data_IF_602685516602
#
_entry.id   IF_602685516602
#
_cell.length_a   1.000
_cell.length_b   1.000
_cell.length_c   1.000
_cell.angle_alpha   90.00
_cell.angle_beta   90.00
_cell.angle_gamma   90.00
#
_symmetry.space_group_name_H-M   'P 1'
#
loop_
_entity.id
_entity.type
_entity.pdbx_description
1 polymer ?
#
# COMPACT_ATOMS: atom_id res chain seq x y z
N UNK A 1 27.54 -11.20 -67.96
CA UNK A 1 28.31 -12.09 -67.65
C UNK A 1 27.79 -12.25 -66.35
N UNK A 2 28.13 -13.63 -66.35
CA UNK A 2 27.77 -14.62 -64.99
C UNK A 2 26.63 -14.77 -64.23
N UNK A 3 25.36 -15.14 -64.53
CA UNK A 3 24.46 -15.84 -63.88
C UNK A 3 25.18 -16.91 -62.89
N UNK A 4 24.36 -16.69 -61.69
CA UNK A 4 24.68 -18.01 -60.93
C UNK A 4 23.10 -18.33 -59.78
N UNK A 5 22.90 -19.18 -60.35
CA UNK A 5 21.32 -20.51 -60.05
C UNK A 5 21.46 -20.29 -58.40
N UNK A 6 20.92 -20.37 -57.44
CA UNK A 6 20.77 -20.82 -56.49
C UNK A 6 18.93 -22.09 -56.13
N UNK A 7 18.70 -22.52 -56.99
CA UNK A 7 17.96 -23.30 -57.11
C UNK A 7 17.76 -24.12 -55.88
N UNK A 8 16.72 -23.35 -54.87
CA UNK A 8 16.14 -24.07 -53.89
C UNK A 8 14.62 -25.19 -54.46
N UNK A 9 14.81 -26.04 -54.45
CA UNK A 9 13.89 -26.87 -54.66
C UNK A 9 12.57 -27.08 -53.74
N UNK A 10 11.66 -26.00 -54.42
CA UNK A 10 10.27 -26.17 -53.42
C UNK A 10 9.71 -27.24 -53.91
N UNK A 11 9.88 -28.40 -53.49
CA UNK A 11 8.95 -29.17 -53.74
C UNK A 11 7.85 -29.03 -52.77
N UNK A 12 6.71 -29.41 -54.08
CA UNK A 12 5.14 -28.89 -54.00
C UNK A 12 4.73 -30.01 -52.99
N UNK A 13 4.96 -29.71 -51.50
CA UNK A 13 4.26 -31.21 -50.80
C UNK A 13 2.41 -30.74 -51.01
N UNK A 14 2.23 -31.96 -52.00
CA UNK A 14 0.58 -32.34 -52.10
C UNK A 14 0.20 -32.59 -50.56
N UNK A 15 -0.99 -32.18 -50.40
CA UNK A 15 -1.79 -32.43 -49.20
C UNK A 15 -2.28 -33.92 -49.46
N UNK A 16 -1.45 -34.93 -48.83
CA UNK A 16 -2.60 -36.24 -49.30
C UNK A 16 -3.38 -36.47 -47.72
N UNK A 17 -4.88 -36.88 -47.78
CA UNK A 17 -5.35 -37.30 -46.87
C UNK A 17 -5.03 -38.16 -46.15
N UNK A 18 -4.50 -38.11 -44.57
CA UNK A 18 -3.89 -38.68 -43.75
C UNK A 18 -5.33 -39.93 -43.40
N UNK A 19 -4.69 -41.35 -43.28
CA UNK A 19 -5.35 -42.39 -42.73
C UNK A 19 -4.61 -43.03 -41.88
N UNK A 20 -5.36 -43.40 -40.79
CA UNK A 20 -4.93 -44.63 -40.16
C UNK A 20 -4.32 -45.59 -40.31
N UNK A 21 -4.56 -45.98 -41.50
CA UNK A 21 -3.72 -47.30 -42.16
C UNK A 21 -2.29 -46.45 -42.54
N UNK A 22 -2.35 -45.52 -43.41
CA UNK A 22 -0.77 -44.59 -43.37
C UNK A 22 -0.26 -44.35 -42.40
N UNK A 23 -0.34 -43.88 -41.23
CA UNK A 23 0.24 -43.55 -39.76
C UNK A 23 0.46 -44.85 -39.35
N UNK A 24 0.27 -46.27 -39.58
CA UNK A 24 0.44 -47.34 -38.98
C UNK A 24 2.06 -47.79 -39.90
N UNK A 25 2.58 -47.19 -40.95
CA UNK A 25 3.59 -47.44 -41.85
C UNK A 25 4.37 -46.80 -41.75
N UNK A 26 5.89 -47.54 -41.71
CA UNK A 26 7.06 -46.73 -42.04
C UNK A 26 7.09 -45.59 -43.01
N UNK A 27 7.07 -44.56 -42.08
CA UNK A 27 6.80 -43.43 -43.02
C UNK A 27 8.45 -42.36 -43.18
N UNK A 28 8.65 -42.20 -44.00
CA UNK A 28 9.73 -41.11 -44.12
C UNK A 28 9.97 -40.03 -42.96
N UNK A 29 11.28 -39.52 -42.70
CA UNK A 29 11.01 -38.43 -41.65
C UNK A 29 10.64 -37.02 -42.41
N UNK A 30 9.32 -36.34 -42.06
CA UNK A 30 9.12 -35.29 -42.98
C UNK A 30 8.05 -34.69 -42.49
N UNK A 31 7.56 -33.69 -42.58
CA UNK A 31 5.73 -32.91 -42.49
C UNK A 31 4.58 -33.83 -43.44
N UNK A 32 3.87 -34.07 -42.94
CA UNK A 32 2.54 -35.10 -44.24
C UNK A 32 1.04 -33.49 -43.89
N UNK A 33 0.85 -32.93 -44.52
CA UNK A 33 -0.60 -32.15 -44.35
C UNK A 33 -1.68 -32.81 -44.48
N UNK A 34 -3.06 -32.54 -43.44
CA UNK A 34 -3.98 -33.19 -43.57
C UNK A 34 -5.42 -32.29 -44.38
N UNK A 35 -5.73 -33.20 -45.22
CA UNK A 35 -6.47 -32.61 -46.45
C UNK A 35 -7.57 -31.98 -45.27
N UNK A 36 -7.74 -31.38 -44.28
CA UNK A 36 -8.97 -31.42 -43.78
C UNK A 36 -9.36 -29.30 -43.62
N UNK A 37 -8.16 -28.84 -44.28
CA UNK A 37 -8.40 -27.47 -44.40
C UNK A 37 -8.09 -26.73 -43.05
N UNK A 38 -7.77 -26.99 -41.88
CA UNK A 38 -7.39 -27.00 -40.58
C UNK A 38 -5.68 -26.25 -40.54
N UNK A 39 -5.11 -26.85 -41.24
CA UNK A 39 -3.46 -26.68 -41.08
C UNK A 39 -2.65 -27.56 -39.89
N UNK A 40 -3.62 -28.86 -40.09
CA UNK A 40 -3.39 -30.11 -38.82
C UNK A 40 -2.20 -30.62 -39.96
N UNK A 41 -1.04 -30.83 -39.18
CA UNK A 41 -0.15 -31.90 -39.92
C UNK A 41 0.71 -33.07 -39.01
N UNK A 42 1.06 -33.78 -39.87
CA UNK A 42 2.18 -34.72 -38.05
C UNK A 42 3.63 -34.98 -39.17
N UNK A 43 4.47 -34.17 -37.98
CA UNK A 43 6.03 -34.53 -38.19
C UNK A 43 6.53 -36.01 -37.67
N UNK A 44 7.25 -36.36 -38.62
CA UNK A 44 7.78 -38.02 -38.25
C UNK A 44 9.16 -37.44 -38.16
N UNK A 45 9.89 -37.56 -37.01
CA UNK A 45 11.33 -37.81 -37.05
C UNK A 45 11.98 -38.84 -37.51
N UNK A 46 13.04 -38.85 -37.77
CA UNK A 46 14.55 -39.78 -38.03
C UNK A 46 14.46 -41.05 -37.30
N UNK A 47 13.86 -40.49 -36.19
CA UNK A 47 13.79 -41.80 -35.27
C UNK A 47 12.37 -42.62 -35.47
N UNK A 48 11.57 -42.52 -36.54
CA UNK A 48 10.62 -42.09 -36.75
C UNK A 48 9.65 -41.85 -35.11
N UNK A 49 9.26 -41.38 -34.66
CA UNK A 49 8.73 -40.80 -33.42
C UNK A 49 7.44 -39.75 -34.69
N UNK A 50 6.17 -39.99 -34.03
CA UNK A 50 5.40 -39.39 -34.90
C UNK A 50 4.70 -38.03 -34.02
N UNK A 51 4.37 -36.53 -34.53
CA UNK A 51 4.00 -35.43 -33.70
C UNK A 51 2.88 -34.84 -34.23
N UNK A 52 1.86 -34.59 -33.68
CA UNK A 52 0.78 -33.99 -34.14
C UNK A 52 1.39 -32.01 -34.25
N UNK A 53 0.69 -31.84 -35.28
CA UNK A 53 0.77 -29.64 -35.35
C UNK A 53 0.22 -29.35 -35.79
N UNK A 54 -0.37 -28.46 -35.68
CA UNK A 54 -1.36 -27.14 -36.33
C UNK A 54 -0.96 -25.98 -36.42
N UNK A 55 -0.54 -25.71 -37.84
CA UNK A 55 -0.54 -23.78 -38.23
C UNK A 55 -1.72 -23.16 -38.78
N UNK A 56 -2.06 -22.28 -37.90
CA UNK A 56 -3.07 -21.49 -38.09
C UNK A 56 -2.36 -19.49 -38.28
N UNK A 57 -3.35 -19.10 -39.13
CA UNK A 57 -3.19 -17.59 -38.77
C UNK A 57 -4.63 -17.49 -37.35
N UNK A 58 -3.56 -15.98 -36.69
CA UNK A 58 -3.92 -15.53 -35.92
C UNK A 58 -3.79 -13.93 -35.79
N UNK A 59 -4.43 -13.03 -35.55
CA UNK A 59 -3.60 -11.42 -35.28
C UNK A 59 -3.05 -11.22 -36.50
N UNK A 60 -3.13 -11.41 -38.12
CA UNK A 60 -1.55 -11.51 -39.16
C UNK A 60 -0.81 -12.27 -39.05
N UNK A 61 -0.43 -13.18 -37.58
CA UNK A 61 0.72 -13.94 -37.43
C UNK A 61 0.82 -15.45 -37.41
N UNK A 62 1.28 -16.17 -37.99
CA UNK A 62 1.23 -17.80 -38.01
C UNK A 62 1.68 -18.05 -37.08
N UNK A 63 0.46 -19.10 -35.80
CA UNK A 63 0.73 -19.80 -35.08
C UNK A 63 1.44 -21.24 -35.47
N UNK A 64 2.16 -21.67 -34.75
CA UNK A 64 2.27 -23.59 -34.75
C UNK A 64 2.00 -23.89 -33.29
N UNK A 65 1.18 -24.64 -33.37
CA UNK A 65 0.52 -25.26 -31.99
C UNK A 65 0.86 -26.95 -32.20
N UNK A 66 1.30 -27.30 -30.88
CA UNK A 66 1.63 -28.69 -31.17
C UNK A 66 0.22 -29.34 -30.39
N UNK A 67 -0.30 -30.96 -30.77
CA UNK A 67 -1.49 -31.08 -30.68
C UNK A 67 -1.02 -32.76 -29.78
N UNK A 68 0.58 -33.24 -29.56
CA UNK A 68 0.37 -33.68 -29.22
C UNK A 68 1.45 -34.93 -29.84
N UNK A 69 1.39 -36.39 -29.44
CA UNK A 69 2.32 -37.56 -30.30
C UNK A 69 1.36 -38.96 -30.55
N UNK A 70 1.90 -38.88 -31.67
CA UNK A 70 0.89 -39.96 -32.04
C UNK A 70 1.69 -41.33 -31.56
N UNK A 71 0.84 -42.36 -31.24
CA UNK A 71 -0.74 -43.13 -31.70
C UNK A 71 -1.03 -42.70 -30.22
N UNK A 72 -0.33 -41.62 -29.40
CA UNK A 72 -0.98 -41.09 -27.69
C UNK A 72 -2.74 -40.18 -28.32
N UNK A 73 -2.15 -39.50 -29.08
CA UNK A 73 -3.47 -38.67 -29.70
C UNK A 73 -3.51 -39.29 -31.05
N UNK A 74 -4.96 -39.63 -31.16
CA UNK A 74 -5.13 -40.59 -32.62
C UNK A 74 -5.70 -39.39 -33.35
N UNK A 75 -5.50 -40.03 -34.70
CA UNK A 75 -6.34 -39.38 -36.17
C UNK A 75 -7.37 -38.35 -35.90
N UNK A 76 -8.40 -38.79 -35.38
CA UNK A 76 -9.29 -38.32 -35.15
C UNK A 76 -9.96 -36.86 -34.52
N UNK A 77 -9.18 -37.28 -32.69
CA UNK A 77 -8.94 -36.85 -31.86
C UNK A 77 -7.83 -35.42 -32.17
N UNK A 78 -6.88 -35.65 -33.33
CA UNK A 78 -5.72 -34.41 -33.67
C UNK A 78 -7.07 -33.30 -34.21
N UNK A 79 -7.63 -34.18 -35.70
CA UNK A 79 -8.65 -33.38 -36.38
C UNK A 79 -9.70 -32.65 -35.51
N UNK A 80 -10.40 -33.02 -34.29
CA UNK A 80 -11.34 -32.57 -33.59
C UNK A 80 -10.52 -31.54 -33.03
N UNK A 81 -9.26 -31.48 -32.56
CA UNK A 81 -8.66 -30.62 -31.60
C UNK A 81 -8.21 -29.60 -32.63
N UNK A 82 -7.89 -29.31 -33.55
CA UNK A 82 -7.90 -28.66 -34.97
C UNK A 82 -8.72 -27.90 -35.30
N UNK A 83 -9.56 -28.99 -35.51
CA UNK A 83 -11.25 -27.90 -36.14
C UNK A 83 -11.75 -26.70 -35.11
N UNK A 84 -11.28 -27.50 -33.28
CA UNK A 84 -11.95 -26.95 -31.97
C UNK A 84 -10.61 -25.38 -31.92
N UNK A 85 -9.63 -25.44 -32.26
CA UNK A 85 -8.33 -24.38 -32.78
C UNK A 85 -8.39 -22.70 -33.49
N UNK A 86 -8.91 -23.76 -35.02
CA UNK A 86 -9.56 -23.18 -35.80
C UNK A 86 -10.92 -22.52 -35.46
N UNK A 87 -11.83 -22.72 -34.74
CA UNK A 87 -12.93 -22.09 -34.77
C UNK A 87 -12.90 -21.53 -33.24
N UNK A 88 -11.70 -21.32 -32.72
CA UNK A 88 -11.39 -19.95 -31.80
C UNK A 88 -10.73 -19.19 -31.83
N UNK A 89 -9.69 -19.46 -32.69
CA UNK A 89 -8.80 -18.23 -33.62
C UNK A 89 -9.93 -17.23 -34.77
N UNK A 90 -10.70 -17.88 -35.24
CA UNK A 90 -11.80 -17.54 -35.94
C UNK A 90 -12.80 -16.15 -35.47
N UNK A 91 -13.21 -16.45 -34.15
CA UNK A 91 -13.75 -16.17 -32.81
C UNK A 91 -13.03 -14.87 -32.22
N UNK A 92 -11.53 -14.77 -32.87
CA UNK A 92 -10.66 -13.48 -32.08
C UNK A 92 -10.11 -14.28 -30.57
N UNK A 93 -10.22 -15.66 -30.60
CA UNK A 93 -9.51 -15.96 -29.20
C UNK A 93 -8.63 -16.76 -29.71
N UNK A 94 -7.14 -16.40 -28.78
CA UNK A 94 -6.22 -17.01 -29.31
C UNK A 94 -6.07 -19.04 -28.57
N UNK A 95 -5.60 -19.55 -29.19
CA UNK A 95 -5.69 -21.12 -29.05
C UNK A 95 -5.01 -21.42 -27.94
N UNK A 96 -3.64 -20.74 -28.33
CA UNK A 96 -2.31 -20.98 -27.48
C UNK A 96 -2.55 -20.53 -26.21
N UNK A 97 -2.72 -19.12 -26.05
CA UNK A 97 -3.23 -18.98 -24.99
C UNK A 97 -4.45 -19.65 -23.91
N UNK A 98 -5.31 -19.85 -24.69
CA UNK A 98 -6.80 -20.45 -24.21
C UNK A 98 -6.25 -21.88 -23.68
N UNK A 99 -5.11 -22.20 -24.01
CA UNK A 99 -4.87 -23.63 -23.76
C UNK A 99 -3.95 -23.60 -22.61
N UNK A 100 -3.19 -22.81 -22.02
CA UNK A 100 -2.14 -22.21 -21.24
C UNK A 100 -3.12 -21.98 -20.12
N UNK A 101 -4.55 -21.85 -19.97
CA UNK A 101 -5.16 -21.29 -18.61
C UNK A 101 -5.27 -22.57 -17.86
N UNK A 102 -4.89 -22.18 -16.67
CA UNK A 102 -4.80 -23.13 -15.44
C UNK A 102 -6.18 -24.42 -15.87
N UNK A 103 -6.32 -25.27 -15.58
CA UNK A 103 -7.51 -25.72 -15.93
C UNK A 103 -8.52 -26.18 -14.11
N UNK A 104 -8.13 -25.74 -12.89
CA UNK A 104 -8.72 -25.67 -12.34
C UNK A 104 -8.27 -24.24 -11.79
N UNK A 105 -9.77 -23.45 -11.91
CA UNK A 105 -9.16 -21.96 -11.41
C UNK A 105 -9.11 -21.31 -9.91
N UNK A 106 -8.39 -20.72 -9.67
CA UNK A 106 -7.99 -20.92 -8.11
C UNK A 106 -9.01 -20.17 -7.14
N UNK A 107 -9.45 -20.34 -6.10
CA UNK A 107 -10.09 -19.59 -5.34
C UNK A 107 -9.54 -18.38 -4.83
N UNK A 108 -10.13 -17.02 -4.34
CA UNK A 108 -9.69 -16.36 -4.38
C UNK A 108 -8.71 -16.05 -2.84
N UNK A 109 -8.66 -16.87 -2.04
CA UNK A 109 -7.57 -16.99 -0.99
C UNK A 109 -6.43 -17.70 -1.70
N UNK A 110 -6.14 -18.44 -2.30
CA UNK A 110 -5.28 -18.72 -3.12
C UNK A 110 -4.62 -17.57 -4.12
N UNK A 111 -5.13 -16.88 -4.73
CA UNK A 111 -5.02 -15.47 -5.37
C UNK A 111 -3.89 -14.95 -4.60
N UNK A 112 -5.01 -14.31 -3.33
CA UNK A 112 -4.66 -13.80 -2.69
C UNK A 112 -3.08 -14.21 -1.96
N UNK A 113 -2.99 -14.92 -1.44
CA UNK A 113 -1.54 -15.83 -1.62
C UNK A 113 -0.28 -15.39 -2.53
N UNK A 114 -0.90 -15.95 -3.79
CA UNK A 114 0.12 -15.57 -4.78
C UNK A 114 0.12 -14.05 -4.97
N UNK A 115 -0.80 -13.07 -4.83
CA UNK A 115 -0.73 -11.72 -5.02
C UNK A 115 0.01 -11.08 -4.29
N UNK A 116 -0.04 -11.25 -2.99
CA UNK A 116 0.18 -10.25 -1.53
C UNK A 116 2.24 -10.17 -1.70
N UNK A 117 2.67 -11.25 -1.93
CA UNK A 117 4.26 -10.83 -1.81
C UNK A 117 4.94 -9.50 -2.96
N UNK A 118 4.15 -9.78 -3.82
CA UNK A 118 4.55 -8.67 -5.16
C UNK A 118 4.23 -7.41 -4.46
N UNK A 119 2.71 -7.34 -4.05
CA UNK A 119 2.33 -6.21 -3.54
C UNK A 119 2.83 -5.91 -2.02
N UNK A 120 3.47 -6.48 -0.88
CA UNK A 120 3.95 -6.08 0.02
C UNK A 120 5.13 -5.74 -0.51
N UNK A 121 5.99 -6.06 -1.30
CA UNK A 121 7.99 -5.61 -1.70
C UNK A 121 7.37 -4.20 -1.88
N UNK A 122 6.40 -3.71 -2.95
CA UNK A 122 5.93 -1.79 -2.53
C UNK A 122 5.83 -1.16 -1.13
N UNK A 123 5.62 -1.68 -0.18
CA UNK A 123 5.47 -1.34 1.09
C UNK A 123 6.80 -1.15 2.13
N UNK A 124 7.10 -0.22 2.43
CA UNK A 124 8.26 0.17 3.21
C UNK A 124 7.30 -0.30 4.36
N UNK A 125 6.45 0.38 5.28
CA UNK A 125 5.84 -0.21 6.40
C UNK A 125 5.41 -1.28 6.82
N UNK A 126 5.77 -1.61 7.45
CA UNK A 126 5.80 -3.28 8.23
C UNK A 126 4.09 -3.43 9.01
N UNK A 127 3.49 -2.39 9.87
CA UNK A 127 2.21 -1.89 9.88
C UNK A 127 1.19 -2.10 9.10
N UNK A 128 1.60 -1.18 8.14
CA UNK A 128 1.03 -1.30 6.48
C UNK A 128 0.68 -3.10 5.44
N UNK A 129 1.80 -3.58 5.76
CA UNK A 129 1.88 -5.21 5.21
C UNK A 129 0.96 -5.94 5.94
N UNK A 130 1.21 -6.17 7.47
CA UNK A 130 0.19 -6.97 8.72
C UNK A 130 -1.31 -6.38 8.23
N UNK A 131 -1.60 -4.76 8.19
CA UNK A 131 -2.99 -4.82 8.03
C UNK A 131 -3.41 -5.15 6.39
N UNK A 132 -2.58 -5.01 5.33
CA UNK A 132 -3.08 -5.79 4.20
C UNK A 132 -4.00 -7.27 4.26
N UNK A 133 -3.01 -7.99 5.02
CA UNK A 133 -3.43 -9.41 5.35
C UNK A 133 -4.55 -9.17 6.02
N UNK A 134 -4.19 -8.70 7.37
CA UNK A 134 -5.31 -8.84 8.59
C UNK A 134 -7.36 -8.51 8.06
N UNK A 135 -6.95 -7.23 7.24
CA UNK A 135 -7.83 -6.77 6.25
C UNK A 135 -9.09 -7.89 5.77
N UNK A 136 -7.83 -8.19 4.73
CA UNK A 136 -8.63 -9.60 3.56
C UNK A 136 -8.96 -10.64 4.35
N UNK A 137 -8.39 -11.14 5.43
CA UNK A 137 -8.29 -12.06 6.19
C UNK A 137 -9.93 -11.72 6.96
N UNK A 138 -9.31 -10.54 7.75
CA UNK A 138 -10.93 -10.54 8.34
C UNK A 138 -12.46 -10.24 7.77
N UNK A 139 -12.08 -9.53 6.19
CA UNK A 139 -13.60 -9.04 5.70
C UNK A 139 -13.45 -9.88 4.40
N UNK A 140 -13.11 -10.14 3.88
CA UNK A 140 -12.99 -11.13 2.38
C UNK A 140 -12.69 -12.20 2.22
N UNK A 141 -11.85 -12.79 3.21
CA UNK A 141 -11.97 -14.69 2.96
C UNK A 141 -13.39 -15.08 3.77
N UNK A 142 -14.43 -15.02 4.88
CA UNK A 142 -15.52 -15.55 5.09
C UNK A 142 -15.98 -15.41 4.13
N UNK A 143 -16.35 -14.13 3.43
CA UNK A 143 -17.11 -14.51 2.39
C UNK A 143 -16.92 -14.86 0.89
N UNK A 144 -15.89 -14.76 0.19
CA UNK A 144 -15.23 -14.71 -0.94
C UNK A 144 -14.12 -15.66 -0.83
N UNK A 145 -13.75 -16.11 0.28
CA UNK A 145 -12.05 -16.66 0.00
C UNK A 145 -11.86 -18.03 -0.46
N UNK A 146 -13.36 -18.71 -0.62
CA UNK A 146 -13.54 -20.15 -1.52
C UNK A 146 -13.69 -19.91 -2.80
N UNK A 147 -14.32 -19.32 -3.20
CA UNK A 147 -15.32 -18.40 -4.38
C UNK A 147 -13.53 -18.78 -5.59
N UNK A 148 -13.87 -19.66 -6.83
CA UNK A 148 -13.04 -19.32 -7.80
C UNK A 148 -13.70 -18.08 -8.44
N UNK A 149 -12.41 -17.34 -8.60
CA UNK A 149 -11.75 -15.93 -8.59
C UNK A 149 -13.05 -15.81 -10.53
N UNK A 150 -13.31 -16.28 -11.09
CA UNK A 150 -13.91 -15.91 -12.29
C UNK A 150 -15.31 -15.87 -12.16
N UNK A 151 -15.83 -16.26 -10.80
CA UNK A 151 -16.80 -16.62 -10.72
C UNK A 151 -17.75 -15.34 -9.34
N UNK A 152 -16.49 -14.19 -8.81
CA UNK A 152 -16.56 -13.22 -7.94
C UNK A 152 -17.32 -12.19 -8.46
N UNK A 153 -18.56 -11.77 -8.71
CA UNK A 153 -19.23 -11.30 -9.03
C UNK A 153 -19.08 -9.68 -8.22
N UNK A 154 -19.81 -8.27 -8.75
CA UNK A 154 -19.82 -7.09 -8.60
C UNK A 154 -20.79 -7.33 -7.09
N UNK A 155 -21.85 -8.01 -7.55
CA UNK A 155 -22.99 -8.11 -6.11
C UNK A 155 -22.55 -8.80 -5.00
N UNK A 156 -21.20 -9.83 -4.98
CA UNK A 156 -20.87 -10.20 -3.67
C UNK A 156 -19.71 -9.25 -2.80
N UNK A 157 -18.94 -8.66 -4.24
CA UNK A 157 -18.17 -7.79 -3.51
C UNK A 157 -19.19 -6.36 -3.07
N UNK A 158 -19.98 -5.95 -3.27
CA UNK A 158 -21.67 -5.32 -2.89
C UNK A 158 -21.59 -5.62 -1.71
N UNK A 159 -21.93 -6.47 -1.37
CA UNK A 159 -22.82 -7.64 -0.37
C UNK A 159 -21.71 -7.41 1.43
N UNK A 160 -20.44 -7.68 0.32
CA UNK A 160 -19.30 -7.90 1.44
C UNK A 160 -19.08 -6.32 1.53
N UNK A 161 -18.99 -5.38 1.17
CA UNK A 161 -18.27 -3.60 1.53
C UNK A 161 -19.78 -3.26 2.42
N UNK A 162 -21.49 -3.46 1.57
CA UNK A 162 -22.08 -2.72 2.65
C UNK A 162 -22.45 -2.52 3.82
N UNK A 163 -21.87 -3.58 4.72
CA UNK A 163 -22.28 -3.52 5.94
C UNK A 163 -21.49 -2.30 7.01
N UNK A 164 -20.46 -2.55 6.07
CA UNK A 164 -19.24 -1.37 7.16
C UNK A 164 -18.74 -0.23 6.12
N UNK A 165 -19.62 0.01 5.10
CA UNK A 165 -19.31 1.36 4.16
C UNK A 165 -19.96 2.42 4.57
N UNK A 166 -21.10 2.44 5.94
CA UNK A 166 -21.14 3.35 6.58
C UNK A 166 -20.58 3.99 8.00
N UNK A 167 -20.13 2.86 8.64
CA UNK A 167 -20.17 2.67 9.41
C UNK A 167 -18.01 2.83 9.97
N UNK A 168 -17.27 2.24 8.92
CA UNK A 168 -16.32 2.34 8.81
C UNK A 168 -15.60 2.55 7.21
N UNK A 169 -15.82 3.92 7.04
CA UNK A 169 -16.05 3.86 5.40
C UNK A 169 -14.63 3.98 5.10
N UNK A 170 -13.67 4.30 5.46
CA UNK A 170 -11.91 4.24 5.51
C UNK A 170 -11.51 2.81 5.05
N UNK A 171 -12.19 2.32 6.01
CA UNK A 171 -11.63 0.73 6.24
C UNK A 171 -12.46 0.24 4.98
N UNK A 172 -13.31 0.13 4.61
CA UNK A 172 -14.07 -0.52 3.25
C UNK A 172 -13.96 -0.10 2.24
N UNK A 173 -13.00 1.74 2.10
CA UNK A 173 -12.91 2.15 0.91
C UNK A 173 -11.54 1.15 0.52
N UNK A 174 -10.63 0.78 1.84
CA UNK A 174 -9.04 0.49 1.57
C UNK A 174 -9.21 -1.16 1.35
N UNK A 175 -10.17 -1.88 1.66
CA UNK A 175 -10.77 -3.17 2.11
C UNK A 175 -11.03 -3.60 0.26
N UNK A 176 -11.96 -2.78 -0.14
CA UNK A 176 -12.29 -2.41 -1.81
C UNK A 176 -10.83 -2.81 -2.80
N UNK A 177 -9.89 -1.23 -2.58
CA UNK A 177 -9.08 -1.46 -3.25
C UNK A 177 -7.78 -2.35 -3.29
N UNK A 178 -7.91 -3.73 -2.28
CA UNK A 178 -7.09 -3.97 -1.93
C UNK A 178 -7.69 -5.49 -2.48
N UNK A 179 -9.17 -5.75 -2.61
CA UNK A 179 -9.50 -6.59 -3.58
C UNK A 179 -9.41 -6.25 -4.87
N UNK A 180 -9.65 -5.25 -5.06
CA UNK A 180 -9.75 -4.84 -6.48
C UNK A 180 -7.53 -5.21 -7.10
N UNK A 181 -6.71 -4.97 -6.30
CA UNK A 181 -5.72 -5.08 -6.54
C UNK A 181 -5.49 -6.94 -6.49
N UNK A 182 -5.98 -7.73 -6.06
CA UNK A 182 -6.12 -9.22 -6.24
C UNK A 182 -6.58 -9.35 -7.01
N UNK A 183 -7.98 -9.22 -7.18
CA UNK A 183 -8.41 -9.83 -8.82
C UNK A 183 -7.60 -9.01 -10.09
N UNK A 184 -7.29 -8.40 -10.30
CA UNK A 184 -6.17 -7.04 -10.78
C UNK A 184 -4.92 -8.36 -11.13
N UNK A 185 -4.47 -8.88 -9.94
CA UNK A 185 -3.23 -9.95 -10.67
C UNK A 185 -4.25 -10.99 -11.41
N UNK A 186 -5.14 -11.51 -10.91
CA UNK A 186 -5.87 -12.72 -11.59
C UNK A 186 -6.26 -12.56 -13.05
N UNK A 187 -6.50 -11.45 -13.06
CA UNK A 187 -6.96 -10.44 -14.89
C UNK A 187 -5.97 -11.04 -15.48
N UNK A 188 -4.75 -10.69 -14.93
CA UNK A 188 -3.12 -10.24 -15.47
C UNK A 188 -2.35 -11.68 -15.99
N UNK A 189 -3.00 -12.60 -15.00
CA UNK A 189 -2.88 -13.80 -15.08
C UNK A 189 -3.68 -14.74 -15.74
N UNK A 190 -4.46 -14.44 -16.46
CA UNK A 190 -5.69 -14.75 -17.45
C UNK A 190 -6.57 -15.82 -16.58
N UNK A 191 -6.43 -15.89 -15.32
CA UNK A 191 -7.32 -16.93 -14.31
C UNK A 191 -8.59 -16.00 -14.53
N UNK A 192 -8.78 -14.98 -14.59
CA UNK A 192 -9.80 -13.93 -14.76
C UNK A 192 -9.81 -12.87 -16.22
N UNK A 193 -11.36 -13.04 -16.38
CA UNK A 193 -11.36 -12.06 -17.08
C UNK A 193 -12.08 -10.42 -16.87
N UNK A 194 -11.59 -9.64 -17.76
CA UNK A 194 -12.08 -8.22 -16.76
C UNK A 194 -13.44 -8.15 -17.74
N UNK A 195 -14.38 -7.14 -16.66
CA UNK A 195 -14.18 -6.12 -15.95
C UNK A 195 -13.74 -6.69 -14.47
N UNK A 196 -13.09 -5.97 -14.02
CA UNK A 196 -12.90 -6.06 -12.19
C UNK A 196 -13.77 -5.98 -11.68
N UNK A 197 -14.46 -7.26 -10.63
CA UNK A 197 -15.97 -6.28 -10.12
C UNK A 197 -15.41 -5.74 -9.03
N UNK A 198 -14.44 -5.56 -8.26
CA UNK A 198 -14.02 -4.96 -7.27
C UNK A 198 -13.79 -3.17 -7.68
N UNK A 199 -13.67 -2.95 -8.84
CA UNK A 199 -13.72 -1.71 -10.26
C UNK A 199 -14.36 -0.54 -8.85
N UNK A 200 -14.03 0.56 -8.59
CA UNK A 200 -15.04 1.84 -8.26
C UNK A 200 -15.00 2.37 -9.47
N UNK A 201 -14.83 2.88 -10.37
CA UNK A 201 -15.60 3.09 -11.69
C UNK A 201 -16.34 2.08 -12.94
N UNK A 202 -17.45 3.05 -12.93
CA UNK A 202 -18.20 2.15 -14.15
C UNK A 202 -18.93 0.70 -12.78
N UNK A 203 -18.77 0.34 -11.99
CA UNK A 203 -18.77 -0.79 -10.98
C UNK A 203 -19.57 -0.29 -10.05
N UNK A 204 -18.99 -0.33 -9.06
CA UNK A 204 -19.57 -0.12 -6.92
C UNK A 204 -19.94 1.47 -6.86
N UNK A 205 -19.35 2.17 -7.62
CA UNK A 205 -19.66 3.73 -7.95
C UNK A 205 -21.12 4.05 -7.87
N UNK A 206 -22.23 2.90 -8.52
CA UNK A 206 -23.30 3.04 -8.69
C UNK A 206 -24.01 2.79 -7.66
N UNK A 207 -23.38 1.84 -7.10
CA UNK A 207 -23.92 1.01 -5.89
C UNK A 207 -23.89 1.17 -4.26
N UNK A 208 -22.97 2.06 -4.12
CA UNK A 208 -22.22 2.49 -3.19
C UNK A 208 -22.11 4.10 -2.90
N UNK A 209 -22.70 4.85 -1.85
CA UNK A 209 -22.50 6.27 -2.20
C UNK A 209 -20.23 6.74 -1.79
N UNK A 210 -20.57 7.81 -2.67
CA UNK A 210 -19.10 8.33 -2.43
C UNK A 210 -18.56 7.98 -1.02
N UNK A 211 -17.04 8.08 -1.07
CA UNK A 211 -16.83 8.25 0.46
C UNK A 211 -16.57 9.82 0.95
N UNK A 212 -16.54 10.73 0.33
CA UNK A 212 -16.93 12.03 0.58
C UNK A 212 -18.03 12.66 1.04
N UNK A 213 -18.71 11.61 0.75
CA UNK A 213 -20.55 11.79 1.06
C UNK A 213 -20.63 11.52 2.16
N UNK A 214 -20.13 10.46 3.23
CA UNK A 214 -20.55 9.48 3.94
C UNK A 214 -19.73 10.15 4.71
N UNK A 215 -18.96 10.57 4.79
CA UNK A 215 -17.62 10.76 5.77
C UNK A 215 -16.88 12.14 5.76
N UNK A 216 -17.87 13.30 6.57
CA UNK A 216 -17.47 14.23 6.90
C UNK A 216 -15.88 14.09 7.66
N UNK A 217 -14.68 14.63 6.79
CA UNK A 217 -13.42 14.69 7.35
C UNK A 217 -13.59 15.36 8.64
N UNK A 218 -13.63 15.03 10.41
CA UNK A 218 -13.40 15.24 11.31
C UNK A 218 -11.94 15.37 11.24
N UNK A 219 -11.77 16.48 12.50
CA UNK A 219 -10.63 16.76 12.63
C UNK A 219 -10.04 15.95 14.15
N UNK A 220 -8.65 15.41 14.16
CA UNK A 220 -8.46 15.27 15.46
C UNK A 220 -9.55 15.87 16.75
N UNK A 221 -9.60 15.25 17.78
CA UNK A 221 -10.48 16.07 18.92
C UNK A 221 -9.30 16.64 19.61
N UNK A 222 -9.27 18.44 19.68
CA UNK A 222 -8.61 19.03 20.20
C UNK A 222 -8.53 19.09 21.84
N UNK A 223 -7.47 19.67 22.25
CA UNK A 223 -7.64 20.05 23.93
C UNK A 223 -8.04 21.57 23.55
N UNK A 224 -9.07 22.27 24.67
CA UNK A 224 -9.32 23.73 24.04
C UNK A 224 -8.13 24.37 24.60
N UNK A 225 -7.90 25.83 24.56
CA UNK A 225 -6.61 26.66 24.77
C UNK A 225 -7.28 27.02 26.32
N UNK A 226 -8.55 27.03 27.15
CA UNK A 226 -8.72 27.40 27.94
C UNK A 226 -8.80 26.35 29.20
N UNK A 227 -8.04 25.10 28.66
CA UNK A 227 -8.20 23.59 29.62
C UNK A 227 -6.36 23.61 29.22
N UNK A 228 -5.70 23.97 28.61
CA UNK A 228 -4.47 23.59 28.31
C UNK A 228 -3.13 23.75 29.79
N UNK A 229 -3.49 24.73 30.46
CA UNK A 229 -3.11 25.07 31.36
C UNK A 229 -3.31 23.83 32.59
N UNK A 230 -4.44 23.79 32.51
CA UNK A 230 -4.93 23.07 33.75
C UNK A 230 -4.28 21.62 33.21
N UNK A 231 -4.36 21.24 31.91
CA UNK A 231 -4.14 20.18 31.67
C UNK A 231 -2.67 19.90 31.82
N UNK A 232 -2.17 21.04 31.55
CA UNK A 232 -0.23 20.42 31.73
C UNK A 232 0.02 20.17 32.88
N UNK A 233 -0.87 21.47 33.85
CA UNK A 233 -0.29 20.93 35.62
C UNK A 233 -0.47 19.78 36.30
N UNK A 234 -1.90 18.81 35.44
CA UNK A 234 -2.13 17.77 35.38
C UNK A 234 -1.26 16.71 34.88
N UNK A 235 -0.50 17.01 33.65
CA UNK A 235 -0.01 16.29 33.31
C UNK A 235 1.78 15.84 33.96
N UNK A 236 2.17 17.12 34.58
CA UNK A 236 3.43 17.42 35.60
C UNK A 236 3.31 16.55 36.34
N UNK A 237 2.32 15.88 37.33
CA UNK A 237 2.13 15.47 38.54
C UNK A 237 1.75 13.81 38.23
N UNK A 238 1.47 13.45 36.87
CA UNK A 238 2.11 12.39 36.32
C UNK A 238 3.48 11.45 35.77
N UNK A 239 4.06 10.45 36.56
CA UNK A 239 5.51 9.66 36.47
C UNK A 239 4.96 9.37 35.52
N UNK A 240 6.39 8.64 34.92
CA UNK A 240 7.09 7.36 33.87
C UNK A 240 7.09 7.50 32.65
N UNK A 241 7.91 6.76 31.70
CA UNK A 241 8.27 7.38 30.77
C UNK A 241 7.18 8.10 29.70
N UNK A 242 5.75 7.35 29.67
CA UNK A 242 4.97 7.64 29.13
C UNK A 242 4.28 9.04 29.19
N UNK A 243 4.17 9.70 30.84
CA UNK A 243 4.21 10.93 30.77
C UNK A 243 5.16 11.97 30.42
N UNK A 244 6.45 12.01 30.30
CA UNK A 244 7.42 12.75 29.66
C UNK A 244 7.45 12.68 28.17
N UNK A 245 7.30 11.39 27.64
CA UNK A 245 7.22 11.29 26.38
C UNK A 245 6.27 12.37 25.84
N UNK A 246 4.61 12.46 26.75
CA UNK A 246 3.84 13.39 26.64
C UNK A 246 3.91 14.90 26.22
N UNK A 247 4.29 15.03 27.29
CA UNK A 247 5.21 16.15 27.81
C UNK A 247 5.81 16.61 26.82
N UNK A 248 6.76 16.05 26.61
CA UNK A 248 7.56 16.73 25.05
C UNK A 248 7.05 16.53 23.85
N UNK A 249 6.20 15.52 23.67
CA UNK A 249 5.20 15.64 22.52
C UNK A 249 4.35 17.08 22.36
N UNK A 250 3.64 17.15 23.78
CA UNK A 250 3.14 18.76 24.06
C UNK A 250 4.45 20.19 23.78
N UNK A 251 5.22 20.13 24.71
CA UNK A 251 6.47 21.05 24.01
C UNK A 251 7.00 21.31 22.45
N UNK A 252 6.79 20.20 21.78
CA UNK A 252 7.33 20.36 20.52
C UNK A 252 6.43 20.15 19.84
N UNK A 253 5.10 20.29 19.62
CA UNK A 253 4.10 19.92 18.92
C UNK A 253 3.89 18.53 18.10
N UNK A 254 5.45 17.54 18.31
CA UNK A 254 5.73 16.87 17.48
C UNK A 254 4.43 15.62 17.26
N UNK A 255 4.62 14.56 16.11
CA UNK A 255 3.87 13.36 16.34
C UNK A 255 3.76 12.10 16.79
N UNK A 256 3.09 11.80 18.10
CA UNK A 256 3.38 10.75 18.56
C UNK A 256 4.13 9.77 18.04
N UNK A 257 4.47 9.54 16.86
CA UNK A 257 5.68 8.09 16.18
C UNK A 257 7.00 8.87 16.16
N UNK A 258 6.76 9.91 16.40
CA UNK A 258 7.83 10.63 16.30
C UNK A 258 9.01 10.98 17.72
N UNK A 259 8.05 10.86 18.66
CA UNK A 259 8.28 11.08 20.09
C UNK A 259 8.63 9.67 20.21
N UNK A 260 8.09 8.78 19.94
CA UNK A 260 7.74 7.27 20.67
C UNK A 260 9.19 6.65 20.16
N UNK A 261 9.68 7.23 19.20
CA UNK A 261 10.94 6.43 18.34
C UNK A 261 11.66 7.70 18.60
N UNK A 262 11.73 8.88 19.16
CA UNK A 262 13.09 9.71 19.14
C UNK A 262 13.92 8.98 19.82
N UNK A 263 15.48 8.71 19.26
CA UNK A 263 16.75 7.96 19.58
C UNK A 263 17.53 9.27 20.47
N UNK A 264 18.60 9.13 21.04
CA UNK A 264 19.77 9.91 21.44
C UNK A 264 20.68 10.17 20.41
N UNK A 265 21.22 9.29 19.46
CA UNK A 265 22.22 9.62 18.01
C UNK A 265 21.01 11.04 17.20
N UNK A 266 19.66 11.13 17.63
CA UNK A 266 19.52 12.44 16.63
C UNK A 266 19.52 13.78 17.72
N UNK A 267 19.82 13.89 19.11
CA UNK A 267 20.06 14.93 19.67
C UNK A 267 21.38 15.51 19.76
N UNK A 268 21.56 16.83 19.59
CA UNK A 268 22.65 17.10 19.19
C UNK A 268 22.83 18.48 20.48
N UNK A 269 23.31 17.97 21.88
CA UNK A 269 23.52 19.54 22.68
C UNK A 269 24.68 19.99 22.33
N UNK A 270 24.66 21.54 22.36
CA UNK A 270 25.47 22.51 22.24
C UNK A 270 26.34 22.75 23.41
N UNK A 271 27.78 23.15 23.28
CA UNK A 271 28.37 23.70 24.19
C UNK A 271 28.07 24.73 24.86
N UNK A 272 27.92 25.20 26.03
CA UNK A 272 28.16 26.49 26.73
C UNK A 272 28.25 27.68 25.73
N UNK A 273 28.94 28.12 24.67
CA UNK A 273 29.56 29.36 23.93
C UNK A 273 28.36 29.01 22.90
N UNK A 274 27.64 27.96 22.28
CA UNK A 274 27.04 27.98 21.30
C UNK A 274 25.51 27.71 21.81
N UNK A 275 25.51 27.43 22.82
CA UNK A 275 24.11 27.38 23.64
C UNK A 275 23.81 28.87 23.75
N UNK A 276 24.31 30.06 24.50
CA UNK A 276 24.36 31.11 24.71
C UNK A 276 24.31 31.82 23.70
N UNK A 277 24.97 31.22 22.34
CA UNK A 277 25.21 32.53 21.37
C UNK A 277 23.70 32.53 20.84
N UNK A 278 23.23 30.70 20.17
CA UNK A 278 21.84 30.53 19.86
C UNK A 278 20.83 30.97 20.66
N UNK A 279 21.08 31.01 22.04
CA UNK A 279 19.51 31.05 23.20
C UNK A 279 18.75 29.83 22.93
N UNK A 280 19.20 28.75 23.05
CA UNK A 280 18.73 26.99 23.33
C UNK A 280 19.71 26.27 22.95
N UNK A 281 19.42 25.22 24.03
CA UNK A 281 20.53 24.45 24.42
C UNK A 281 21.24 23.19 23.38
N UNK A 282 19.83 23.03 22.42
CA UNK A 282 20.54 21.90 21.05
C UNK A 282 19.29 21.87 19.92
N UNK A 283 19.75 20.86 19.41
CA UNK A 283 18.85 20.45 18.10
C UNK A 283 18.61 19.06 18.12
N UNK A 284 17.10 18.71 17.98
CA UNK A 284 16.89 17.20 18.08
C UNK A 284 16.40 17.38 16.25
N UNK A 285 17.00 16.22 15.26
CA UNK A 285 17.50 16.23 14.05
C UNK A 285 16.75 14.66 13.81
N UNK A 286 15.69 14.79 13.09
CA UNK A 286 14.61 13.94 12.83
C UNK A 286 15.01 13.49 11.24
N UNK A 287 15.51 12.33 11.13
CA UNK A 287 16.40 12.14 9.77
C UNK A 287 15.24 11.68 8.87
N UNK A 288 14.97 11.70 7.65
CA UNK A 288 14.23 11.74 6.39
C UNK A 288 13.43 10.78 6.19
N UNK A 289 13.98 9.20 6.48
CA UNK A 289 13.44 7.99 6.86
C UNK A 289 12.21 8.27 7.79
N UNK A 290 12.31 8.22 9.00
CA UNK A 290 11.33 8.60 9.95
C UNK A 290 10.63 9.88 9.11
N UNK A 291 10.39 10.79 8.81
CA UNK A 291 9.64 11.88 8.12
C UNK A 291 8.20 11.22 7.31
N UNK A 292 7.18 11.75 7.54
CA UNK A 292 6.12 10.86 6.96
C UNK A 292 6.94 12.05 5.35
N UNK A 293 7.17 12.99 5.00
CA UNK A 293 7.77 13.91 3.92
C UNK A 293 8.66 13.69 3.55
N UNK A 294 9.43 12.66 4.00
CA UNK A 294 10.89 12.18 3.42
C UNK A 294 11.75 13.15 3.83
N UNK A 295 11.94 14.38 4.43
CA UNK A 295 12.76 15.18 4.42
C UNK A 295 13.53 15.20 5.91
N UNK A 296 14.44 15.78 5.98
CA UNK A 296 15.11 16.10 7.54
C UNK A 296 14.67 16.64 8.01
N UNK A 297 13.78 16.95 9.24
CA UNK A 297 13.41 17.76 10.59
C UNK A 297 14.17 18.55 11.75
N UNK A 298 14.64 19.34 11.38
CA UNK A 298 15.23 19.78 12.68
C UNK A 298 14.38 20.26 13.64
N UNK A 299 14.69 20.33 15.47
CA UNK A 299 13.57 20.64 16.08
C UNK A 299 14.32 21.66 16.95
N UNK A 300 14.71 22.74 17.41
CA UNK A 300 15.15 23.67 18.95
C UNK A 300 14.37 22.57 19.65
N UNK A 301 15.70 22.44 20.80
CA UNK A 301 15.76 21.95 21.96
C UNK A 301 15.34 23.35 22.99
N UNK A 302 14.37 23.29 24.14
CA UNK A 302 14.69 24.46 24.34
C UNK A 302 14.86 23.67 25.78
N UNK A 303 15.50 24.92 26.79
CA UNK A 303 15.85 24.70 28.29
C UNK A 303 15.28 23.51 28.71
N UNK A 304 13.87 23.69 28.47
CA UNK A 304 13.04 22.40 29.56
C UNK A 304 12.54 21.39 29.07
N UNK A 305 12.53 21.52 27.28
CA UNK A 305 13.11 20.27 27.13
C UNK A 305 14.54 19.45 27.32
N UNK A 306 15.16 20.29 27.47
CA UNK A 306 16.80 19.44 27.69
C UNK A 306 16.57 18.92 28.66
N UNK A 307 15.90 19.75 29.91
CA UNK A 307 15.89 19.03 31.20
C UNK A 307 15.08 17.80 31.40
N UNK A 308 14.27 18.02 30.86
CA UNK A 308 13.22 16.71 30.64
C UNK A 308 13.73 15.32 30.01
N UNK A 309 14.71 15.61 28.73
CA UNK A 309 15.18 14.86 28.22
C UNK A 309 16.25 14.08 28.78
N UNK A 310 17.31 15.00 29.70
CA UNK A 310 18.20 14.29 30.67
C UNK A 310 17.67 13.70 31.92
N UNK A 311 16.53 14.02 31.89
CA UNK A 311 16.45 13.26 33.20
C UNK A 311 15.38 12.05 32.74
N UNK A 312 15.83 11.47 31.50
CA UNK A 312 15.59 10.12 31.37
C UNK A 312 16.32 9.04 31.66
N UNK A 313 16.11 7.53 32.03
CA UNK A 313 17.01 6.27 32.39
C UNK A 313 17.60 6.55 32.08
N UNK A 314 18.04 6.97 30.55
CA UNK A 314 18.90 6.46 29.54
C UNK A 314 19.42 6.86 29.06
N UNK A 315 21.20 7.06 28.45
CA UNK A 315 21.64 8.03 27.48
C UNK A 315 21.63 7.50 25.93
N UNK A 316 21.61 6.29 25.80
CA UNK A 316 21.58 5.66 24.30
C UNK A 316 20.75 4.70 24.22
N UNK A 317 20.46 4.84 22.59
CA UNK A 317 19.11 4.50 21.30
C UNK A 317 18.12 5.11 21.69
N UNK A 318 16.68 4.03 22.19
CA UNK A 318 15.65 5.17 22.79
C UNK A 318 15.49 6.11 23.39
N UNK A 319 15.05 7.34 23.81
CA UNK A 319 15.04 8.47 24.91
C UNK A 319 13.74 7.98 25.54
N UNK A 320 12.83 7.50 25.20
CA UNK A 320 11.75 6.72 25.87
C UNK A 320 11.25 5.56 25.29
N UNK A 321 11.98 4.57 26.34
CA UNK A 321 11.89 2.96 26.45
C UNK A 321 10.40 2.89 27.19
N UNK A 322 9.83 1.86 26.80
CA UNK A 322 9.31 0.85 27.49
C UNK A 322 9.58 -0.32 28.44
N UNK A 323 8.60 -0.55 29.16
CA UNK A 323 9.09 -1.70 30.53
C UNK A 323 9.75 -2.91 29.64
N UNK A 324 9.62 -3.09 28.39
CA UNK A 324 10.06 -4.14 28.04
C UNK A 324 11.12 -3.52 26.75
N UNK A 325 12.24 -2.33 27.25
CA UNK A 325 13.38 -1.60 26.39
C UNK A 325 13.23 -1.83 25.16
N UNK A 326 11.67 -2.05 24.37
CA UNK A 326 11.41 -1.05 23.02
C UNK A 326 10.91 0.16 23.13
N UNK A 327 10.32 0.59 22.14
CA UNK A 327 9.67 1.69 21.69
C UNK A 327 8.30 1.25 22.56
N UNK A 328 7.99 2.65 23.15
CA UNK A 328 6.44 2.86 23.45
C UNK A 328 5.41 2.71 22.41
N UNK A 329 4.40 1.91 22.91
CA UNK A 329 3.01 1.34 22.18
C UNK A 329 2.31 2.52 21.46
N UNK A 330 1.76 2.46 20.25
CA UNK A 330 0.82 3.56 19.98
C UNK A 330 -0.14 4.12 20.53
N UNK A 331 -0.55 3.24 21.13
CA UNK A 331 -1.75 3.68 22.61
C UNK A 331 -1.09 4.28 23.91
N UNK A 332 0.18 4.05 24.24
CA UNK A 332 0.68 4.54 25.46
C UNK A 332 -0.06 5.88 25.82
N UNK A 333 -0.03 6.68 24.69
CA UNK A 333 0.20 8.44 24.72
C UNK A 333 -1.28 8.40 25.23
N UNK A 334 -2.23 7.92 24.29
CA UNK A 334 -2.88 8.06 23.75
C UNK A 334 -4.31 7.56 25.48
N UNK A 335 -3.78 6.25 25.30
CA UNK A 335 -4.48 5.72 27.03
C UNK A 335 -4.02 6.65 28.21
N UNK A 336 -3.09 7.70 28.59
CA UNK A 336 -2.43 8.38 29.57
C UNK A 336 -3.66 10.00 29.21
N UNK A 337 -3.77 10.03 28.35
CA UNK A 337 -4.93 11.13 28.26
C UNK A 337 -6.28 11.00 28.30
N UNK A 338 -6.59 9.50 28.00
CA UNK A 338 -7.82 9.28 28.48
C UNK A 338 -8.14 9.24 29.98
N UNK A 339 -6.77 8.45 30.57
CA UNK A 339 -6.75 8.34 32.07
C UNK A 339 -7.08 9.90 32.58
N UNK A 340 -5.88 10.48 32.15
CA UNK A 340 -6.36 12.23 32.56
C UNK A 340 -7.42 12.75 32.42
N UNK A 341 -8.50 12.31 31.53
CA UNK A 341 -10.05 12.92 30.99
C UNK A 341 -10.96 12.08 32.20
N UNK A 342 -10.65 10.93 32.26
CA UNK A 342 -11.52 10.01 33.10
C UNK A 342 -11.08 10.33 34.64
N UNK A 343 -9.71 11.00 35.29
CA UNK A 343 -9.59 11.52 36.67
C UNK A 343 -9.74 13.37 36.79
N UNK A 344 -10.16 13.78 35.75
CA UNK A 344 -11.12 14.89 36.02
C UNK A 344 -12.56 15.20 35.83
N UNK A 345 -13.28 16.01 36.71
CA UNK A 345 -14.44 16.09 36.94
C UNK A 345 -14.97 16.53 35.95
N UNK A 346 -14.52 17.44 35.40
CA UNK A 346 -14.61 18.16 34.02
C UNK A 346 -14.15 17.45 32.39
N UNK A 347 -13.15 16.70 32.37
CA UNK A 347 -12.47 15.91 31.72
C UNK A 347 -11.94 17.17 30.08
N UNK A 348 -11.33 16.52 29.37
CA UNK A 348 -10.50 17.45 28.96
C UNK A 348 -10.96 17.31 26.99
N UNK A 349 -12.24 18.02 26.49
CA UNK A 349 -12.95 17.54 25.66
C UNK A 349 -12.93 18.61 24.37
N UNK A 350 -13.14 18.15 23.72
CA UNK A 350 -12.86 19.06 22.45
C UNK A 350 -14.08 19.98 21.77
N UNK A 351 -14.48 20.81 22.04
CA UNK A 351 -15.66 21.30 21.67
C UNK A 351 -16.44 21.41 20.76
N UNK A 352 -15.74 21.11 19.85
CA UNK A 352 -16.53 20.76 18.09
C UNK A 352 -17.02 19.32 17.63
N UNK A 353 -16.39 18.34 18.26
CA UNK A 353 -16.82 16.84 18.35
C UNK A 353 -17.64 16.51 19.61
N UNK A 354 -17.21 16.96 21.00
CA UNK A 354 -17.69 16.58 21.66
C UNK A 354 -16.95 15.35 22.41
N UNK A 355 -15.75 15.23 21.93
CA UNK A 355 -14.90 14.01 22.32
C UNK A 355 -13.91 14.27 22.72
N UNK A 356 -13.02 13.25 23.69
CA UNK A 356 -11.92 13.73 24.53
C UNK A 356 -10.70 13.96 23.51
N UNK A 357 -10.14 15.01 24.20
CA UNK A 357 -8.57 14.98 23.56
C UNK A 357 -7.85 14.16 23.26
N UNK A 358 -7.51 14.05 22.20
CA UNK A 358 -6.40 12.81 21.85
C UNK A 358 -4.87 13.51 21.12
N UNK A 359 -3.65 13.00 21.48
CA UNK A 359 -2.24 13.13 21.18
C UNK A 359 -2.33 14.19 19.84
N UNK A 360 -2.77 13.55 18.95
CA UNK A 360 -2.52 14.77 17.46
C UNK A 360 -3.38 15.63 17.63
N UNK A 361 -4.40 15.60 18.16
CA UNK A 361 -4.93 17.07 18.45
C UNK A 361 -4.40 18.33 19.89
N UNK A 362 -3.46 18.09 20.31
CA UNK A 362 -2.36 19.02 20.54
C UNK A 362 -1.88 19.82 19.54
N UNK A 363 -1.56 19.29 18.72
CA UNK A 363 -0.90 19.78 17.49
C UNK A 363 -1.86 20.89 16.92
N UNK A 364 -3.40 20.88 16.92
CA UNK A 364 -4.48 21.60 16.69
C UNK A 364 -4.27 22.93 17.60
N UNK A 365 -4.19 22.46 19.30
CA UNK A 365 -3.94 23.32 19.98
C UNK A 365 -2.95 24.41 19.68
N UNK A 366 -1.89 23.80 19.82
CA UNK A 366 -0.71 24.87 19.43
C UNK A 366 -0.93 25.53 18.22
N UNK A 367 -1.12 25.10 17.22
CA UNK A 367 -2.43 26.04 16.40
C UNK A 367 -2.78 27.00 16.31
N UNK A 368 -4.23 26.73 17.33
CA UNK A 368 -5.01 27.63 17.42
C UNK A 368 -4.25 28.67 18.52
N UNK A 369 -3.08 28.17 19.93
CA UNK A 369 -2.60 28.97 20.32
C UNK A 369 -1.71 30.09 19.53
N UNK A 370 -1.11 29.25 18.77
CA UNK A 370 0.12 30.69 17.49
C UNK A 370 -1.07 31.96 17.05
N UNK A 371 -2.02 31.21 16.15
CA UNK A 371 -3.14 32.37 15.84
C UNK A 371 -3.58 32.88 16.91
N UNK A 372 -4.06 32.37 17.80
CA UNK A 372 -4.66 33.53 19.03
C UNK A 372 -3.70 34.64 19.48
N UNK A 373 -2.31 34.59 19.76
CA UNK A 373 -1.34 35.00 20.23
C UNK A 373 -0.78 35.75 19.32
N UNK A 374 -0.97 35.45 18.38
CA UNK A 374 -0.21 36.44 17.03
C UNK A 374 1.10 36.07 17.11
N UNK A 375 1.37 34.62 16.90
CA UNK A 375 2.80 34.49 16.81
C UNK A 375 3.52 33.97 15.27
N UNK A 376 4.55 34.20 15.27
CA UNK A 376 4.66 33.72 13.85
C UNK A 376 3.70 32.35 13.04
N UNK A 377 3.26 32.86 12.24
CA UNK A 377 2.62 31.10 11.85
C UNK A 377 3.63 30.58 10.76
N UNK A 378 4.32 31.19 10.26
CA UNK A 378 5.29 30.47 9.81
C UNK A 378 5.98 29.72 10.04
N UNK A 379 7.17 29.86 11.31
CA UNK A 379 7.55 29.30 12.17
C UNK A 379 6.43 28.06 12.60
N UNK A 380 5.54 28.60 13.16
CA UNK A 380 4.47 27.47 13.07
C UNK A 380 4.35 26.28 12.49
N UNK A 381 4.32 26.64 11.30
CA UNK A 381 4.16 25.67 10.18
C UNK A 381 5.43 24.51 10.23
N UNK A 382 6.59 25.27 9.84
CA UNK A 382 7.56 25.06 10.10
C UNK A 382 8.31 23.80 11.32
N UNK A 383 7.50 24.45 12.66
CA UNK A 383 7.51 23.10 13.51
C UNK A 383 6.66 22.32 13.77
N UNK A 384 5.47 21.84 12.66
CA UNK A 384 4.28 20.87 12.78
C UNK A 384 5.38 20.07 10.93
N UNK A 385 6.38 20.65 10.99
CA UNK A 385 6.58 19.97 9.44
C UNK A 385 5.60 19.46 8.36
N UNK A 386 4.78 20.89 8.29
CA UNK A 386 3.57 20.93 7.90
C UNK A 386 4.27 21.36 6.10
N UNK A 387 3.47 21.64 5.13
CA UNK A 387 3.61 22.15 3.97
C UNK A 387 3.53 23.58 3.84
N UNK A 388 3.94 24.43 4.08
CA UNK A 388 3.46 26.33 4.06
C UNK A 388 4.08 26.47 2.53
N UNK A 389 2.77 27.30 2.09
CA UNK A 389 3.24 27.65 0.33
C UNK A 389 2.87 26.84 -0.35
N UNK A 390 2.84 27.90 -1.61
CA UNK A 390 3.04 27.07 -3.09
C UNK A 390 4.21 26.28 -3.30
N UNK A 391 4.42 25.61 -4.11
CA UNK A 391 5.48 25.05 -4.36
C UNK A 391 6.62 25.86 -5.29
N UNK A 392 6.44 26.83 -5.28
CA UNK A 392 7.42 28.29 -5.88
C UNK A 392 7.57 28.35 -4.67
N UNK A 393 7.17 28.80 -3.85
CA UNK A 393 7.63 29.44 -2.07
C UNK A 393 8.74 28.23 -1.73
N UNK A 394 7.65 27.46 -1.54
CA UNK A 394 8.98 26.22 -1.18
C UNK A 394 10.40 26.18 -1.71
N UNK A 395 10.40 26.16 -3.23
CA UNK A 395 11.66 26.28 -3.75
C UNK A 395 13.06 27.76 -3.36
N UNK A 396 11.84 28.96 -2.71
CA UNK A 396 12.94 29.82 -2.42
C UNK A 396 13.40 29.70 -0.55
N UNK A 397 12.71 28.39 -0.05
CA UNK A 397 12.97 28.69 1.06
C UNK A 397 14.39 27.86 1.91
N UNK A 398 14.85 28.31 1.97
CA UNK A 398 16.72 27.85 2.29
C UNK A 398 16.40 27.54 3.98
N UNK A 399 16.25 28.81 4.66
CA UNK A 399 16.02 28.41 6.13
C UNK A 399 15.00 27.50 6.85
N UNK A 400 15.47 26.90 7.74
CA UNK A 400 13.88 26.36 8.53
C UNK A 400 13.74 27.26 10.01
N UNK A 401 14.27 28.41 9.90
CA UNK A 401 13.96 29.41 11.29
C UNK A 401 14.15 29.11 12.51
N UNK A 402 15.05 28.02 12.92
CA UNK A 402 15.55 27.65 13.75
C UNK A 402 15.89 28.91 15.36
N UNK A 403 15.95 29.63 15.38
CA UNK A 403 15.83 30.24 16.21
C UNK A 403 14.52 30.96 15.94
N UNK A 404 13.75 31.30 15.61
CA UNK A 404 12.54 31.79 15.86
C UNK A 404 11.76 31.04 16.26
N UNK A 405 11.80 29.85 15.80
CA UNK A 405 10.86 28.45 16.57
C UNK A 405 11.49 28.37 18.00
N UNK A 406 12.98 28.40 18.35
CA UNK A 406 13.17 28.14 19.79
C UNK A 406 12.41 29.46 20.62
N UNK A 407 12.58 30.54 20.00
CA UNK A 407 11.39 31.47 20.99
C UNK A 407 9.98 31.34 20.51
N UNK A 408 9.62 30.84 19.93
CA UNK A 408 7.91 30.25 19.58
C UNK A 408 7.22 29.25 20.59
N UNK A 409 8.52 27.75 20.50
CA UNK A 409 8.42 27.08 21.83
C UNK A 409 8.77 27.23 23.15
N UNK A 410 9.43 28.33 23.60
CA UNK A 410 9.55 28.97 25.02
C UNK A 410 8.42 29.63 25.43
N UNK A 411 8.12 30.44 24.25
CA UNK A 411 6.56 31.14 24.82
C UNK A 411 5.13 29.92 25.18
N UNK A 412 5.68 29.25 23.83
CA UNK A 412 4.61 27.86 23.91
C UNK A 412 4.90 27.76 25.20
N UNK A 413 5.95 26.98 25.73
CA UNK A 413 6.26 26.13 27.53
C UNK A 413 5.54 27.11 28.36
N UNK A 414 5.77 28.22 28.26
CA UNK A 414 5.79 29.60 29.13
C UNK A 414 4.22 29.67 29.26
N UNK A 415 3.81 29.32 28.30
CA UNK A 415 1.92 29.60 28.60
C UNK A 415 1.49 28.45 28.58
N UNK A 416 2.38 27.28 28.66
CA UNK A 416 1.63 26.11 29.44
C UNK A 416 1.46 26.53 30.75
N UNK A 417 2.59 26.77 31.27
CA UNK A 417 3.62 26.55 32.54
C UNK A 417 2.69 28.05 33.95
N UNK A 418 1.97 28.89 32.97
CA UNK A 418 1.38 29.87 33.62
C UNK A 418 -0.02 29.21 34.35
N UNK A 419 0.33 29.88 35.92
CA UNK A 419 -0.44 29.44 36.86
C UNK A 419 -1.59 30.36 36.35
N UNK A 420 -2.96 29.79 36.29
CA UNK A 420 -4.26 30.46 36.09
C UNK A 420 -5.00 30.87 37.40
#
# INVERSE_FOLDING_TARGET
>A
MFSQNCGGECGGEVAKRLTAQLLNTNMEAGRYYDDSGTGLHIYVRKSGSKSWSQKIRFGGKQLELGLGNYPMVSLAEARRIAAQNKAMAQRGINPKLERNKPKTIPAFKEIMEMALPSILDELKNTKHRAQWRTTLETYALPSIGSTPVNEITVNEIHALLQPIWKDKTETASRLRGRIEKVLDYAIVKGMMSPPNPAAWQGNLSALLPQKAKVKIKRNHPALQLKDAQRWWAELKQRDGTGAKALMLLTMTASRSGEIRGMRWEEVHFFDENEANKRGFPGIWTRPAERMKAKREHRVPITSAMHELICNTDNQTGLVFKSGKLTTLSDMTLSALMRRMHASCEEGFVDQRSALPAVPHGLRSTFRDWVAETGQSREAAELQLAHKFGSEVEHAYYRTDLLDERAKLLECWHKFLGTKI
#
